data_IF_196943132938
#
_entry.id   IF_196943132938
#
_cell.length_a   1.000
_cell.length_b   1.000
_cell.length_c   1.000
_cell.angle_alpha   90.00
_cell.angle_beta   90.00
_cell.angle_gamma   90.00
#
_symmetry.space_group_name_H-M   'P 1'
#
loop_
_entity.id
_entity.type
_entity.pdbx_description
1 polymer ?
#
# COMPACT_ATOMS: atom_id res chain seq x y z
N UNK A 1 -19.66 -20.17 42.94
CA UNK A 1 -19.73 -20.12 44.31
C UNK A 1 -19.63 -18.54 45.02
N UNK A 2 -20.23 -17.41 45.14
CA UNK A 2 -20.45 -16.97 46.18
C UNK A 2 -19.36 -15.45 45.82
N UNK A 3 -20.20 -14.38 45.94
CA UNK A 3 -20.70 -13.37 46.69
C UNK A 3 -19.48 -13.20 48.10
N UNK A 4 -19.79 -11.85 48.06
CA UNK A 4 -19.92 -10.31 48.12
C UNK A 4 -19.60 -9.47 49.11
N UNK A 5 -19.80 -8.39 48.99
CA UNK A 5 -19.89 -7.13 49.29
C UNK A 5 -19.39 -7.09 50.92
N UNK A 6 -19.00 -5.64 51.10
CA UNK A 6 -19.34 -4.97 52.03
C UNK A 6 -18.34 -3.60 52.07
N UNK A 7 -18.51 -2.42 51.61
CA UNK A 7 -19.40 -1.00 52.14
C UNK A 7 -19.69 -0.91 53.58
N UNK A 8 -19.21 -0.04 54.20
CA UNK A 8 -19.91 1.14 55.08
C UNK A 8 -18.95 2.17 55.35
N UNK A 9 -19.35 3.30 54.88
CA UNK A 9 -20.63 4.55 55.72
C UNK A 9 -21.00 4.53 57.33
N UNK A 10 -20.82 6.16 57.11
CA UNK A 10 -21.44 6.84 58.13
C UNK A 10 -20.78 8.35 58.59
N UNK A 11 -21.77 9.23 58.24
CA UNK A 11 -22.37 10.49 58.95
C UNK A 11 -21.71 11.09 59.81
N UNK A 12 -21.82 12.23 59.93
CA UNK A 12 -22.94 13.87 59.91
C UNK A 12 -22.74 14.83 60.20
N UNK A 13 -23.88 15.66 59.49
CA UNK A 13 -24.11 17.12 60.07
C UNK A 13 -23.98 18.44 60.01
N UNK A 14 -24.33 18.99 59.26
CA UNK A 14 -24.86 20.37 59.46
C UNK A 14 -24.07 21.69 60.27
N UNK A 15 -24.13 22.90 59.79
CA UNK A 15 -24.00 24.13 59.90
C UNK A 15 -24.67 25.27 60.93
N UNK A 16 -24.44 26.58 61.19
CA UNK A 16 -24.06 27.40 60.17
C UNK A 16 -23.10 29.01 60.87
N UNK A 17 -22.59 30.09 59.81
CA UNK A 17 -22.40 31.09 59.71
C UNK A 17 -22.42 32.24 61.03
N UNK A 18 -21.15 32.93 61.21
CA UNK A 18 -21.55 34.42 61.48
C UNK A 18 -19.89 35.33 61.36
N UNK A 19 -19.66 35.86 60.16
CA UNK A 19 -19.71 37.00 60.57
C UNK A 19 -18.25 38.13 59.60
N UNK A 20 -18.10 38.82 58.93
CA UNK A 20 -17.66 40.11 58.32
C UNK A 20 -15.89 40.28 59.18
N UNK A 21 -15.05 40.61 58.58
CA UNK A 21 -13.96 41.99 58.25
C UNK A 21 -13.40 42.06 56.99
N UNK A 22 -13.48 43.31 56.43
CA UNK A 22 -12.87 43.96 55.27
C UNK A 22 -11.20 44.54 55.70
N UNK A 23 -10.19 44.19 54.55
CA UNK A 23 -9.15 44.83 54.25
C UNK A 23 -8.62 44.96 52.93
N UNK A 24 -8.48 46.06 52.69
CA UNK A 24 -7.84 46.76 51.23
C UNK A 24 -7.46 45.68 49.72
N UNK A 25 -8.13 45.97 49.00
CA UNK A 25 -7.72 45.67 47.44
C UNK A 25 -6.57 46.92 47.17
N UNK A 26 -5.36 46.59 46.79
CA UNK A 26 -4.57 47.95 46.00
C UNK A 26 -4.33 46.79 44.25
N UNK A 27 -4.58 47.59 43.54
CA UNK A 27 -4.69 47.15 41.86
C UNK A 27 -3.14 47.87 41.30
N UNK A 28 -2.90 47.06 41.02
CA UNK A 28 -1.61 47.41 40.46
C UNK A 28 -2.16 46.71 39.00
N UNK A 29 -2.06 47.98 37.73
CA UNK A 29 -2.26 47.20 36.10
C UNK A 29 -1.00 47.49 35.76
N UNK A 30 -0.63 45.79 35.00
CA UNK A 30 0.26 45.38 34.03
C UNK A 30 -0.56 45.64 32.79
N UNK A 31 -0.31 46.66 32.01
CA UNK A 31 -0.49 46.59 30.82
C UNK A 31 1.14 45.04 29.84
N UNK A 32 0.52 44.39 29.39
CA UNK A 32 1.34 43.47 29.06
C UNK A 32 0.93 43.49 27.49
N UNK A 33 2.02 44.02 26.99
CA UNK A 33 1.94 43.87 25.40
C UNK A 33 2.11 42.33 24.64
N UNK A 34 1.45 42.58 24.14
CA UNK A 34 0.59 41.06 23.34
C UNK A 34 1.90 41.12 22.23
N UNK A 35 2.95 40.58 22.08
CA UNK A 35 3.53 40.41 21.54
C UNK A 35 3.22 39.24 20.27
N UNK A 36 1.96 39.72 19.06
CA UNK A 36 1.35 38.72 18.53
C UNK A 36 3.13 38.44 17.64
N UNK A 37 3.80 37.14 17.67
CA UNK A 37 4.12 36.52 17.42
C UNK A 37 3.64 35.60 15.92
N UNK A 38 3.78 36.42 14.30
CA UNK A 38 3.53 36.19 13.63
C UNK A 38 4.07 34.53 13.14
N UNK A 39 3.67 33.83 13.51
CA UNK A 39 4.94 32.27 13.18
C UNK A 39 4.12 32.38 11.65
N UNK A 40 5.39 32.60 10.77
CA UNK A 40 5.26 32.01 9.56
C UNK A 40 4.51 30.99 9.18
N UNK A 41 3.52 31.07 8.14
CA UNK A 41 2.87 29.97 7.42
C UNK A 41 3.72 28.35 7.49
N UNK A 42 3.86 27.39 7.75
CA UNK A 42 4.00 26.10 8.36
C UNK A 42 4.68 26.73 6.52
N UNK A 43 5.56 26.37 6.43
CA UNK A 43 6.90 26.16 4.80
C UNK A 43 5.69 24.88 4.19
N UNK A 44 5.52 24.45 3.05
CA UNK A 44 4.92 23.28 2.63
C UNK A 44 6.11 22.64 2.45
N UNK A 45 5.51 21.41 2.47
CA UNK A 45 6.25 19.78 2.18
C UNK A 45 6.55 20.10 1.02
N UNK A 46 7.94 19.44 0.78
CA UNK A 46 8.72 19.53 -0.58
C UNK A 46 8.41 18.15 -0.98
N UNK A 47 7.03 17.50 -1.88
CA UNK A 47 6.29 16.10 -2.08
C UNK A 47 7.75 15.84 -3.57
N UNK A 48 8.52 16.55 -3.86
CA UNK A 48 9.33 15.89 -4.59
C UNK A 48 10.20 15.56 -4.27
N UNK A 49 10.85 16.47 -2.97
CA UNK A 49 12.06 14.95 -2.15
C UNK A 49 11.28 14.02 -1.72
N UNK A 50 10.20 13.71 -1.24
CA UNK A 50 9.53 12.84 -0.72
C UNK A 50 9.56 11.72 -1.78
N UNK A 51 8.87 11.96 -2.86
CA UNK A 51 9.09 10.97 -4.04
C UNK A 51 10.46 10.50 -4.25
N UNK A 52 11.27 11.41 -4.68
CA UNK A 52 12.98 11.02 -5.03
C UNK A 52 13.37 9.72 -3.63
N UNK A 53 13.40 10.07 -2.69
CA UNK A 53 13.45 9.73 -1.18
C UNK A 53 12.80 7.39 -1.36
N UNK A 54 11.30 7.78 -1.58
CA UNK A 54 10.47 7.16 -1.57
C UNK A 54 11.52 6.20 -2.61
N UNK A 55 11.61 6.91 -4.13
CA UNK A 55 12.13 5.88 -4.95
C UNK A 55 13.01 4.93 -4.58
N UNK A 56 14.23 5.72 -3.70
CA UNK A 56 15.51 5.79 -2.99
C UNK A 56 15.36 4.03 -2.42
N UNK A 57 14.54 4.40 -1.23
CA UNK A 57 13.98 2.98 -0.57
C UNK A 57 13.66 1.81 -1.35
N UNK A 58 13.34 1.91 -2.80
CA UNK A 58 13.16 0.58 -3.99
C UNK A 58 14.60 -0.02 -3.74
N UNK A 59 15.78 1.13 -4.34
CA UNK A 59 16.91 0.52 -4.55
C UNK A 59 17.72 -0.08 -3.45
N UNK A 60 17.27 0.48 -1.98
CA UNK A 60 18.09 0.00 -0.73
C UNK A 60 17.01 -1.30 -0.86
N UNK A 61 15.95 -2.18 -1.07
CA UNK A 61 15.30 -3.28 -1.54
C UNK A 61 15.72 -4.36 -2.23
N UNK A 62 16.34 -3.68 -3.69
CA UNK A 62 17.76 -4.45 -4.60
C UNK A 62 17.66 -6.01 -4.15
N UNK A 63 17.09 -6.78 -4.55
CA UNK A 63 18.53 -8.50 -4.26
C UNK A 63 18.70 -8.60 -5.52
N UNK A 64 20.15 -9.78 -5.60
CA UNK A 64 20.74 -9.81 -7.12
C UNK A 64 21.75 -8.88 -7.60
N UNK A 65 22.18 -8.97 -8.31
CA UNK A 65 23.60 -8.12 -9.41
C UNK A 65 22.82 -6.35 -9.32
N UNK A 66 23.30 -5.37 -8.50
CA UNK A 66 23.14 -4.31 -8.38
C UNK A 66 23.69 -3.64 -9.62
N UNK A 67 23.15 -2.59 -10.12
CA UNK A 67 23.39 -1.93 -11.38
C UNK A 67 24.40 -1.19 -11.05
N UNK A 68 25.23 -0.53 -11.56
CA UNK A 68 26.47 0.27 -11.13
C UNK A 68 26.51 1.45 -10.80
N UNK A 69 24.99 2.12 -11.87
CA UNK A 69 24.56 3.34 -11.77
C UNK A 69 23.27 3.11 -10.10
N UNK A 70 23.38 2.39 -9.23
CA UNK A 70 22.63 2.23 -8.34
C UNK A 70 23.31 3.18 -7.29
N UNK A 71 22.31 4.62 -6.90
CA UNK A 71 22.25 5.66 -6.34
C UNK A 71 22.93 5.19 -4.31
N UNK A 72 22.02 4.08 -4.11
CA UNK A 72 22.09 3.42 -2.75
C UNK A 72 23.46 3.14 -2.23
N UNK A 73 24.58 3.56 -1.92
CA UNK A 73 26.09 3.10 -2.00
C UNK A 73 26.66 1.80 -0.74
N UNK A 74 25.43 1.98 0.27
CA UNK A 74 25.37 0.76 1.00
C UNK A 74 25.58 -0.18 0.98
N UNK A 75 24.71 -0.80 -0.43
CA UNK A 75 24.58 -2.14 -0.75
C UNK A 75 25.24 -2.54 -1.92
N UNK A 76 25.26 -3.64 -1.33
CA UNK A 76 26.10 -4.59 -2.79
C UNK A 76 24.72 -5.71 -3.41
N UNK A 77 25.77 -6.78 -3.91
CA UNK A 77 25.34 -7.45 -5.06
C UNK A 77 25.06 -8.96 -3.62
N UNK A 78 23.98 -9.59 -3.96
CA UNK A 78 22.84 -10.25 -2.98
C UNK A 78 22.32 -11.15 -3.59
N UNK A 79 21.96 -12.07 -2.76
CA UNK A 79 20.92 -13.32 -3.08
C UNK A 79 21.06 -14.12 -4.75
N UNK A 80 23.01 -14.30 -4.57
CA UNK A 80 23.16 -14.93 -6.48
C UNK A 80 22.99 -15.87 -6.43
N UNK A 81 22.28 -16.64 -5.79
CA UNK A 81 22.39 -18.02 -6.13
C UNK A 81 20.82 -18.88 -5.70
N UNK A 82 19.99 -17.43 -6.23
CA UNK A 82 18.47 -17.70 -5.84
C UNK A 82 18.17 -18.36 -6.89
N UNK A 83 17.43 -20.04 -6.90
CA UNK A 83 16.54 -20.62 -7.65
C UNK A 83 18.14 -21.74 -8.10
N UNK A 84 19.09 -21.83 -7.77
CA UNK A 84 19.94 -22.19 -8.36
C UNK A 84 20.09 -23.53 -7.71
N UNK A 85 19.42 -24.33 -6.82
CA UNK A 85 18.72 -25.80 -6.35
C UNK A 85 18.21 -25.85 -6.67
N UNK A 86 17.08 -25.54 -7.41
CA UNK A 86 16.22 -25.83 -8.06
C UNK A 86 15.86 -25.54 -10.21
N UNK A 87 16.91 -25.21 -10.11
CA UNK A 87 17.78 -25.24 -12.01
C UNK A 87 17.14 -24.25 -12.64
N UNK A 88 16.57 -23.39 -11.22
CA UNK A 88 16.14 -21.87 -12.35
C UNK A 88 16.90 -20.66 -11.98
N UNK A 89 17.11 -19.46 -12.86
CA UNK A 89 17.16 -18.48 -12.71
C UNK A 89 16.43 -17.31 -11.84
N UNK A 90 16.38 -16.93 -10.57
CA UNK A 90 15.91 -16.12 -9.38
C UNK A 90 16.50 -15.31 -9.05
N UNK A 91 17.71 -15.12 -9.64
CA UNK A 91 17.94 -13.66 -9.09
C UNK A 91 17.50 -12.58 -9.26
N UNK A 92 17.58 -11.88 -8.39
CA UNK A 92 16.75 -10.08 -9.00
C UNK A 92 15.52 -9.61 -7.51
N UNK A 93 14.48 -8.88 -8.02
CA UNK A 93 13.36 -8.93 -7.31
C UNK A 93 13.98 -7.96 -6.17
N UNK A 94 12.89 -7.82 -5.56
CA UNK A 94 12.85 -6.93 -3.94
C UNK A 94 12.66 -8.04 -2.53
N UNK A 95 13.59 -7.66 -1.18
CA UNK A 95 13.54 -7.86 -0.15
C UNK A 95 12.33 -7.46 0.21
N UNK A 96 11.47 -8.28 0.77
CA UNK A 96 9.67 -8.27 1.15
C UNK A 96 9.86 -6.41 2.46
N UNK A 97 10.94 -6.43 3.67
CA UNK A 97 10.71 -5.44 4.11
C UNK A 97 12.50 -5.34 4.97
N UNK A 98 12.30 -5.53 6.43
CA UNK A 98 13.97 -5.55 6.72
C UNK A 98 14.12 -7.02 6.87
N UNK A 99 14.01 -7.89 6.17
CA UNK A 99 14.59 -9.29 6.28
C UNK A 99 14.70 -9.24 4.22
N UNK A 100 14.66 -10.59 3.88
CA UNK A 100 15.92 -11.42 2.99
C UNK A 100 14.87 -12.40 1.96
N UNK A 101 13.69 -12.33 2.63
CA UNK A 101 12.50 -13.05 1.94
C UNK A 101 12.44 -12.22 0.66
N UNK A 102 11.94 -13.16 -0.38
CA UNK A 102 10.94 -12.91 -1.20
C UNK A 102 9.65 -12.97 -1.63
N UNK A 103 9.32 -12.59 -0.81
CA UNK A 103 7.62 -12.70 -0.93
C UNK A 103 7.04 -12.25 -2.12
N UNK A 104 6.43 -13.21 -3.38
CA UNK A 104 5.98 -12.95 -4.77
C UNK A 104 4.97 -11.85 -4.14
N UNK A 105 3.74 -12.08 -3.55
CA UNK A 105 2.52 -11.56 -3.52
C UNK A 105 2.37 -10.21 -3.23
N UNK A 106 3.04 -9.71 -1.95
CA UNK A 106 3.22 -8.47 -1.60
C UNK A 106 4.13 -7.65 -2.76
N UNK A 107 5.38 -8.25 -3.28
CA UNK A 107 5.89 -7.88 -4.21
C UNK A 107 5.13 -7.36 -5.42
N UNK A 108 4.14 -8.84 -6.44
CA UNK A 108 3.36 -8.08 -7.03
C UNK A 108 2.63 -6.85 -7.29
N UNK A 109 1.55 -6.46 -5.90
CA UNK A 109 1.10 -6.01 -5.29
C UNK A 109 1.80 -3.93 -5.74
N UNK A 110 2.87 -4.53 -4.78
CA UNK A 110 3.74 -3.03 -5.34
C UNK A 110 3.77 -2.82 -6.29
N UNK A 111 4.45 -3.87 -7.40
CA UNK A 111 4.71 -3.10 -8.89
C UNK A 111 3.53 -2.99 -9.28
N UNK A 112 2.53 -2.98 -8.94
CA UNK A 112 0.83 -2.88 -9.40
C UNK A 112 0.75 -1.62 -9.51
N UNK A 113 1.22 -1.14 -7.79
CA UNK A 113 0.59 0.09 -7.27
C UNK A 113 1.65 1.25 -7.97
N UNK A 114 2.84 0.72 -8.23
CA UNK A 114 4.05 1.44 -8.76
C UNK A 114 3.52 2.24 -10.27
N UNK A 115 3.27 1.11 -10.97
CA UNK A 115 2.81 1.12 -12.17
C UNK A 115 1.83 1.98 -12.38
N UNK A 116 0.40 1.72 -11.94
CA UNK A 116 -0.74 2.77 -11.24
C UNK A 116 -0.50 4.30 -11.35
N UNK A 117 0.40 4.70 -10.19
CA UNK A 117 1.07 5.56 -9.87
C UNK A 117 1.55 6.00 -11.56
N UNK A 118 2.19 5.86 -11.93
CA UNK A 118 3.26 6.45 -13.20
C UNK A 118 1.69 6.43 -14.29
N UNK A 119 0.64 5.60 -14.35
CA UNK A 119 0.21 5.23 -15.59
C UNK A 119 -1.34 6.90 -15.20
N UNK A 120 -1.33 7.30 -13.90
CA UNK A 120 -2.12 7.99 -13.48
C UNK A 120 -1.28 9.61 -13.32
N UNK A 121 -0.15 9.63 -12.81
CA UNK A 121 0.25 10.90 -12.39
C UNK A 121 1.85 11.45 -13.12
N UNK A 122 1.61 10.51 -14.94
CA UNK A 122 3.34 10.83 -15.42
C UNK A 122 3.96 12.07 -15.52
N UNK A 123 3.05 12.96 -15.79
CA UNK A 123 3.04 14.44 -15.83
C UNK A 123 3.76 15.28 -14.54
N UNK A 124 3.33 15.15 -13.55
CA UNK A 124 3.81 14.87 -12.05
C UNK A 124 5.24 14.59 -11.81
N UNK A 125 5.28 13.62 -11.55
CA UNK A 125 6.72 12.40 -11.69
C UNK A 125 7.91 12.62 -12.53
N UNK A 126 7.30 13.18 -14.09
CA UNK A 126 8.06 13.96 -14.60
C UNK A 126 8.75 15.28 -14.01
N UNK A 127 7.83 16.61 -13.65
CA UNK A 127 8.28 17.63 -12.96
C UNK A 127 8.87 17.38 -12.20
N UNK A 128 8.50 16.49 -11.09
CA UNK A 128 9.42 16.05 -9.98
C UNK A 128 11.07 15.72 -10.87
N UNK A 129 11.28 15.26 -11.52
CA UNK A 129 12.79 14.39 -12.17
C UNK A 129 12.71 12.83 -11.99
N UNK A 130 11.63 12.68 -11.59
CA UNK A 130 11.72 10.75 -11.07
C UNK A 130 10.93 9.94 -11.90
N UNK A 131 10.47 10.33 -13.21
CA UNK A 131 10.47 9.43 -14.19
C UNK A 131 11.18 8.64 -14.61
N UNK A 132 12.14 8.22 -14.57
CA UNK A 132 13.36 7.18 -15.00
C UNK A 132 13.39 6.42 -13.93
N UNK A 133 13.60 6.80 -12.77
CA UNK A 133 13.63 6.43 -11.61
C UNK A 133 12.66 5.77 -11.07
N UNK A 134 11.09 5.94 -11.34
CA UNK A 134 9.80 5.13 -11.07
C UNK A 134 10.16 4.23 -12.10
N UNK A 135 10.31 4.09 -13.91
CA UNK A 135 10.60 3.07 -14.93
C UNK A 135 11.44 2.23 -14.40
N UNK A 136 12.89 2.67 -13.48
CA UNK A 136 13.41 1.46 -13.51
C UNK A 136 12.93 0.72 -11.70
N UNK A 137 12.26 1.27 -11.16
CA UNK A 137 11.80 0.85 -10.09
C UNK A 137 10.44 -0.43 -10.52
N UNK A 138 9.86 0.05 -11.38
CA UNK A 138 8.87 -0.78 -12.18
C UNK A 138 10.02 -2.19 -12.57
N UNK A 139 10.64 -2.14 -13.66
CA UNK A 139 11.56 -2.71 -14.10
C UNK A 139 12.53 -3.46 -13.51
N UNK A 140 13.00 -3.08 -12.59
CA UNK A 140 13.43 -4.52 -11.49
C UNK A 140 12.52 -6.01 -10.72
N UNK A 141 11.39 -4.75 -11.07
CA UNK A 141 10.13 -6.13 -10.12
C UNK A 141 9.87 -6.92 -11.30
N UNK A 142 9.79 -6.10 -12.31
CA UNK A 142 9.02 -7.09 -13.63
C UNK A 142 10.04 -7.75 -14.55
N UNK A 143 11.39 -7.83 -14.56
CA UNK A 143 12.55 -8.83 -14.97
C UNK A 143 12.68 -9.70 -13.88
N UNK A 144 12.24 -9.63 -12.83
CA UNK A 144 12.27 -10.71 -11.63
C UNK A 144 11.23 -11.45 -11.79
N UNK A 145 9.73 -11.01 -12.23
CA UNK A 145 8.30 -11.69 -12.53
C UNK A 145 8.97 -12.81 -13.92
N UNK A 146 9.27 -12.02 -15.07
CA UNK A 146 9.73 -12.65 -16.14
C UNK A 146 10.42 -13.56 -15.73
N UNK A 147 11.57 -13.63 -14.39
CA UNK A 147 12.23 -15.10 -14.44
C UNK A 147 11.63 -16.52 -13.61
N UNK A 148 10.73 -15.41 -12.81
CA UNK A 148 9.85 -16.42 -12.33
C UNK A 148 8.20 -17.24 -12.75
N UNK A 149 8.08 -16.56 -13.89
CA UNK A 149 7.47 -17.16 -14.99
C UNK A 149 7.99 -17.87 -15.66
N UNK A 150 8.41 -18.95 -15.03
CA UNK A 150 9.22 -19.90 -16.32
C UNK A 150 8.28 -21.27 -17.55
N UNK A 151 7.14 -21.31 -16.96
CA UNK A 151 6.39 -21.80 -17.97
C UNK A 151 4.86 -21.37 -17.75
N UNK A 152 4.05 -21.56 -18.57
CA UNK A 152 2.88 -20.87 -18.61
C UNK A 152 1.82 -21.28 -17.20
N UNK A 153 2.15 -22.55 -16.94
CA UNK A 153 1.61 -22.80 -15.80
C UNK A 153 1.81 -23.21 -14.49
N UNK A 154 3.62 -22.42 -14.05
CA UNK A 154 4.62 -22.40 -13.00
C UNK A 154 5.08 -20.86 -12.85
N UNK A 155 4.46 -20.60 -11.64
CA UNK A 155 4.93 -19.54 -10.90
C UNK A 155 6.43 -20.05 -9.83
N UNK A 156 7.00 -19.19 -9.83
CA UNK A 156 8.06 -19.09 -8.45
C UNK A 156 7.44 -18.23 -7.84
N UNK A 157 6.60 -18.11 -6.36
CA UNK A 157 6.13 -17.19 -5.40
C UNK A 157 6.81 -17.10 -4.09
N UNK A 158 7.89 -17.28 -3.80
CA UNK A 158 8.67 -17.10 -2.81
C UNK A 158 10.24 -17.73 -2.66
N UNK A 159 11.36 -16.65 -2.64
CA UNK A 159 12.93 -17.67 -2.41
C UNK A 159 13.33 -17.16 -0.54
N UNK A 160 14.02 -17.75 -0.42
CA UNK A 160 13.73 -17.77 0.88
C UNK A 160 12.82 -18.85 1.98
N UNK A 161 13.51 -19.07 3.24
CA UNK A 161 12.55 -19.78 4.29
C UNK A 161 12.44 -18.79 5.15
N UNK A 162 10.82 -17.83 5.60
CA UNK A 162 10.86 -16.84 6.52
C UNK A 162 11.67 -17.12 7.97
N UNK A 163 11.36 -18.43 8.31
CA UNK A 163 11.71 -18.72 10.10
C UNK A 163 13.00 -18.97 9.96
N UNK A 164 13.64 -19.20 9.10
CA UNK A 164 16.04 -19.32 8.86
C UNK A 164 16.32 -17.91 8.72
N UNK A 165 15.35 -17.13 7.80
CA UNK A 165 15.92 -15.80 7.45
C UNK A 165 15.45 -14.87 8.75
N UNK A 166 14.36 -15.56 9.50
CA UNK A 166 13.90 -14.58 11.01
C UNK A 166 15.12 -14.86 12.13
N UNK A 167 15.35 -15.94 12.07
CA UNK A 167 16.20 -16.63 13.31
C UNK A 167 17.51 -15.79 13.03
N UNK A 168 18.22 -14.81 11.95
CA UNK A 168 19.32 -14.63 11.73
C UNK A 168 19.12 -13.32 11.22
N UNK A 169 20.30 -12.24 12.25
CA UNK A 169 20.31 -10.96 11.89
C UNK A 169 21.81 -10.34 11.21
N UNK A 170 21.59 -11.25 9.31
CA UNK A 170 22.57 -10.42 8.93
C UNK A 170 22.11 -9.45 7.84
N UNK A 171 23.31 -9.44 6.84
CA UNK A 171 23.49 -7.94 6.14
C UNK A 171 23.17 -8.71 4.83
N UNK A 172 22.73 -8.20 3.84
CA UNK A 172 21.88 -9.20 2.31
C UNK A 172 23.39 -9.87 1.73
N UNK A 173 24.43 -9.16 1.93
CA UNK A 173 25.39 -9.61 1.31
C UNK A 173 26.29 -10.57 2.11
N UNK A 174 26.13 -10.85 2.76
CA UNK A 174 26.54 -12.15 3.93
C UNK A 174 25.61 -13.12 4.20
N UNK A 175 24.49 -13.63 3.79
CA UNK A 175 23.33 -14.10 3.89
C UNK A 175 23.90 -15.69 4.02
N UNK A 176 23.69 -16.07 5.37
CA UNK A 176 23.66 -17.65 4.92
C UNK A 176 22.38 -19.08 5.54
N UNK A 177 21.66 -17.96 5.22
CA UNK A 177 20.42 -18.51 5.82
C UNK A 177 19.35 -19.44 4.58
N UNK A 178 18.78 -20.13 4.26
CA UNK A 178 18.23 -21.14 3.52
C UNK A 178 17.46 -20.19 2.34
N UNK A 179 17.58 -20.47 1.31
CA UNK A 179 17.27 -19.64 -0.07
C UNK A 179 16.34 -20.29 -0.50
N UNK A 180 16.12 -21.35 -0.12
CA UNK A 180 15.23 -22.42 -1.05
C UNK A 180 14.18 -21.56 -1.68
N UNK A 181 13.53 -21.86 -2.80
CA UNK A 181 12.64 -21.64 -3.90
C UNK A 181 11.74 -22.54 -4.29
N UNK A 182 10.19 -21.83 -3.61
CA UNK A 182 8.61 -22.40 -3.69
C UNK A 182 7.95 -21.80 -4.75
N UNK A 183 7.00 -22.33 -5.48
CA UNK A 183 6.71 -22.30 -6.89
C UNK A 183 5.05 -22.86 -6.25
N UNK A 184 4.22 -22.31 -7.20
CA UNK A 184 2.68 -22.55 -7.87
C UNK A 184 2.43 -23.40 -9.24
N UNK A 185 1.81 -24.29 -9.20
CA UNK A 185 1.53 -24.98 -10.71
C UNK A 185 0.14 -25.47 -10.50
N UNK A 186 -0.21 -25.92 -11.67
CA UNK A 186 -1.33 -26.90 -11.87
C UNK A 186 -1.94 -27.80 -10.57
N UNK A 187 -0.62 -28.70 -10.20
CA UNK A 187 -1.47 -29.60 -9.14
C UNK A 187 -1.17 -28.94 -7.41
N UNK A 188 -0.62 -27.37 -7.65
CA UNK A 188 -0.47 -26.66 -6.00
C UNK A 188 -0.29 -25.24 -6.87
N UNK A 189 -1.91 -24.94 -6.93
CA UNK A 189 -2.65 -23.93 -7.54
C UNK A 189 -2.22 -22.35 -6.68
N UNK A 190 -2.26 -21.16 -7.04
CA UNK A 190 -2.32 -20.02 -6.27
C UNK A 190 -2.77 -19.12 -7.27
N UNK A 191 -3.92 -18.41 -7.47
CA UNK A 191 -4.40 -17.52 -8.45
C UNK A 191 -4.70 -16.21 -7.62
N UNK A 192 -5.03 -16.30 -6.13
CA UNK A 192 -4.14 -14.82 -5.79
C UNK A 192 -2.82 -14.48 -6.32
N UNK A 193 -1.71 -15.23 -6.14
CA UNK A 193 -0.41 -14.97 -6.38
C UNK A 193 -0.06 -14.64 -8.01
N UNK A 194 -0.77 -15.52 -8.56
CA UNK A 194 -0.38 -15.10 -9.99
C UNK A 194 -1.97 -14.42 -10.70
N UNK A 195 -2.76 -14.10 -10.18
CA UNK A 195 -3.60 -12.65 -10.58
C UNK A 195 -3.05 -11.91 -10.28
N UNK A 196 -2.55 -11.95 -8.85
CA UNK A 196 -1.40 -10.38 -8.38
C UNK A 196 -0.46 -10.18 -9.29
N UNK A 197 0.14 -11.14 -10.05
CA UNK A 197 1.56 -10.71 -10.65
C UNK A 197 1.20 -10.39 -12.10
N UNK A 198 -0.28 -11.17 -12.41
CA UNK A 198 -0.29 -10.98 -13.88
C UNK A 198 -1.26 -9.36 -14.05
N UNK A 199 -1.74 -8.96 -12.75
CA UNK A 199 -2.50 -7.36 -12.79
C UNK A 199 -0.86 -6.39 -12.68
N UNK A 200 0.42 -7.04 -11.80
CA UNK A 200 1.56 -6.15 -12.00
C UNK A 200 2.18 -6.04 -13.54
N UNK A 201 1.95 -7.07 -13.88
CA UNK A 201 2.66 -7.17 -15.67
C UNK A 201 1.59 -6.39 -16.64
N UNK A 202 0.56 -6.67 -16.38
CA UNK A 202 -0.13 -5.80 -16.94
C UNK A 202 -0.72 -4.14 -16.89
N UNK A 203 -0.34 -4.07 -15.34
CA UNK A 203 -0.31 -2.55 -15.40
C UNK A 203 1.22 -2.32 -15.67
N UNK A 204 2.51 -2.53 -15.87
CA UNK A 204 3.37 -2.01 -16.01
C UNK A 204 3.97 -2.10 -17.81
N UNK A 205 3.34 -2.81 -18.15
CA UNK A 205 2.87 -3.04 -20.06
C UNK A 205 2.30 -1.48 -20.60
N UNK A 206 1.21 -1.05 -19.52
CA UNK A 206 0.80 0.13 -20.00
C UNK A 206 2.16 1.49 -20.01
N UNK A 207 2.61 0.94 -18.83
CA UNK A 207 3.59 2.37 -18.27
C UNK A 207 5.03 2.20 -19.49
N UNK A 208 5.33 0.64 -19.98
CA UNK A 208 6.22 1.02 -20.42
C UNK A 208 5.86 1.18 -22.32
N UNK A 209 4.69 1.07 -22.67
CA UNK A 209 4.00 1.29 -24.21
C UNK A 209 4.69 2.09 -25.04
N UNK A 210 5.20 3.12 -24.16
CA UNK A 210 5.36 4.39 -24.89
C UNK A 210 7.14 4.36 -25.25
N UNK A 211 7.81 4.06 -23.69
CA UNK A 211 9.19 3.92 -23.65
C UNK A 211 9.97 2.93 -23.98
N UNK A 212 9.50 1.36 -24.32
CA UNK A 212 10.13 0.33 -24.59
C UNK A 212 8.80 -0.60 -24.96
N UNK A 213 8.43 -0.34 -26.30
CA UNK A 213 6.87 -1.24 -26.81
C UNK A 213 7.09 -2.75 -26.83
N UNK A 214 8.67 -3.26 -27.33
CA UNK A 214 9.16 -4.85 -26.93
C UNK A 214 8.37 -5.35 -26.19
N UNK A 215 9.20 -4.41 -24.91
CA UNK A 215 9.30 -4.71 -23.33
C UNK A 215 8.04 -4.66 -22.87
N UNK A 216 7.03 -3.95 -23.21
CA UNK A 216 5.80 -3.78 -22.93
C UNK A 216 4.85 -5.06 -23.35
N UNK A 217 4.74 -5.53 -24.96
CA UNK A 217 4.66 -6.38 -25.05
C UNK A 217 4.88 -7.94 -24.25
N UNK A 218 5.92 -8.30 -24.09
CA UNK A 218 6.84 -9.28 -23.06
C UNK A 218 5.90 -9.00 -21.93
N UNK A 219 5.60 -8.32 -21.28
CA UNK A 219 5.04 -8.04 -20.00
C UNK A 219 3.56 -8.63 -19.87
N UNK A 220 3.09 -8.03 -20.91
CA UNK A 220 1.67 -8.55 -21.78
C UNK A 220 1.54 -10.12 -21.58
N UNK A 221 2.33 -10.52 -22.70
CA UNK A 221 2.37 -11.61 -22.63
C UNK A 221 1.95 -12.81 -21.65
N UNK A 222 3.34 -12.55 -20.45
CA UNK A 222 3.56 -13.74 -19.21
C UNK A 222 1.87 -12.92 -18.74
N UNK A 223 1.27 -11.85 -18.36
CA UNK A 223 -0.04 -11.08 -18.01
C UNK A 223 -0.91 -12.17 -18.40
N UNK A 224 -0.93 -12.49 -19.69
CA UNK A 224 -1.81 -13.19 -20.02
C UNK A 224 -1.90 -14.58 -19.93
N UNK A 225 -0.75 -15.52 -19.71
CA UNK A 225 -0.21 -16.38 -19.50
C UNK A 225 -0.84 -16.70 -18.18
N UNK A 226 -0.56 -15.93 -16.94
CA UNK A 226 -0.27 -16.02 -15.26
C UNK A 226 -2.11 -15.92 -14.89
N UNK A 227 -2.51 -15.32 -15.89
CA UNK A 227 -3.96 -15.05 -15.72
C UNK A 227 -4.78 -16.27 -15.84
N UNK A 228 -4.60 -16.59 -17.57
CA UNK A 228 -5.16 -17.92 -18.00
C UNK A 228 -5.11 -19.09 -16.43
N UNK A 229 -3.61 -19.34 -16.18
CA UNK A 229 -3.07 -19.91 -15.36
C UNK A 229 -3.51 -19.90 -14.30
N UNK A 230 -4.05 -18.67 -13.57
CA UNK A 230 -4.77 -18.17 -12.39
C UNK A 230 -6.18 -18.67 -12.21
N UNK A 231 -6.99 -18.48 -13.46
CA UNK A 231 -8.04 -18.19 -13.54
C UNK A 231 -8.72 -20.01 -13.80
N UNK A 232 -7.51 -20.98 -14.51
CA UNK A 232 -8.13 -22.55 -14.84
C UNK A 232 -8.22 -23.49 -13.55
N UNK A 233 -6.56 -23.01 -12.61
CA UNK A 233 -6.49 -23.59 -11.74
C UNK A 233 -6.46 -22.77 -10.39
N UNK A 234 -7.74 -23.05 -9.80
CA UNK A 234 -7.96 -22.41 -8.97
C UNK A 234 -7.75 -22.65 -7.55
N UNK A 235 -6.85 -21.69 -6.69
CA UNK A 235 -6.47 -22.11 -5.00
C UNK A 235 -5.91 -20.53 -4.73
N UNK A 236 -5.60 -21.10 -3.59
CA UNK A 236 -5.38 -19.73 -2.92
C UNK A 236 -3.80 -20.43 -2.31
N UNK A 237 -2.72 -19.88 -2.96
CA UNK A 237 -1.28 -20.13 -3.15
C UNK A 237 -0.66 -19.82 -1.53
N UNK A 238 -1.14 -19.84 -0.32
CA UNK A 238 -0.41 -20.28 0.67
C UNK A 238 -0.87 -21.68 1.32
N UNK A 239 -1.96 -22.23 0.62
CA UNK A 239 -2.29 -23.32 0.57
C UNK A 239 -1.20 -24.48 -0.30
N UNK A 240 -0.83 -23.69 -1.27
CA UNK A 240 0.59 -24.60 -2.36
C UNK A 240 1.58 -23.86 -1.14
N UNK A 241 2.02 -22.90 -1.11
CA UNK A 241 3.34 -22.75 -0.38
C UNK A 241 3.07 -22.10 1.37
N UNK A 242 2.73 -23.24 1.88
CA UNK A 242 2.43 -22.84 3.44
C UNK A 242 3.56 -22.36 3.98
N UNK A 243 5.05 -22.06 3.86
CA UNK A 243 5.80 -21.22 4.37
C UNK A 243 5.34 -19.99 4.23
N UNK A 244 4.91 -19.39 3.35
CA UNK A 244 4.34 -18.21 2.80
C UNK A 244 3.20 -17.41 4.21
N UNK A 245 2.90 -18.91 4.70
CA UNK A 245 1.43 -18.30 5.42
C UNK A 245 1.21 -18.15 6.83
N UNK A 246 3.08 -17.80 7.73
CA UNK A 246 2.71 -16.67 8.68
C UNK A 246 3.11 -15.53 8.56
N UNK A 247 3.46 -15.29 7.41
CA UNK A 247 3.51 -14.04 7.03
C UNK A 247 2.47 -12.82 6.10
N UNK A 248 2.33 -13.79 5.07
CA UNK A 248 1.08 -13.06 3.60
C UNK A 248 0.30 -14.49 3.19
N UNK A 249 -0.57 -14.68 4.69
CA UNK A 249 -1.66 -15.40 4.09
C UNK A 249 -2.56 -14.98 3.38
N UNK A 250 -3.32 -15.52 2.63
CA UNK A 250 -4.20 -15.14 1.45
C UNK A 250 -5.51 -15.07 2.35
N UNK A 251 -5.89 -14.10 3.19
CA UNK A 251 -7.55 -14.53 4.08
C UNK A 251 -8.29 -14.20 3.79
N UNK A 252 -8.52 -13.24 2.49
CA UNK A 252 -9.57 -12.79 1.66
C UNK A 252 -10.04 -14.07 0.41
N UNK A 253 -8.83 -14.59 -0.04
CA UNK A 253 -8.77 -15.13 -1.06
C UNK A 253 -7.96 -14.90 -2.77
N UNK A 254 -9.06 -15.45 -3.57
CA UNK A 254 -7.76 -15.29 -5.22
C UNK A 254 -8.72 -14.38 -5.56
N UNK A 255 -10.60 -14.65 -5.53
CA UNK A 255 -11.52 -13.54 -5.89
C UNK A 255 -11.47 -12.32 -6.71
N UNK A 256 -10.94 -11.93 -5.86
CA UNK A 256 -10.75 -10.47 -5.79
C UNK A 256 -9.47 -9.68 -6.94
N UNK A 257 -8.22 -10.82 -6.54
CA UNK A 257 -7.16 -10.53 -7.56
C UNK A 257 -7.55 -11.11 -9.12
N UNK A 258 -8.41 -12.09 -9.19
CA UNK A 258 -8.85 -12.34 -11.04
C UNK A 258 -9.35 -10.90 -11.05
N UNK A 259 -10.61 -10.67 -10.51
CA UNK A 259 -11.13 -9.23 -11.36
C UNK A 259 -10.19 -8.65 -11.26
N UNK A 260 -9.17 -8.16 -10.32
CA UNK A 260 -7.98 -7.03 -10.03
C UNK A 260 -6.81 -7.42 -11.65
N UNK A 261 -6.89 -8.45 -11.90
CA UNK A 261 -5.98 -8.82 -12.84
C UNK A 261 -7.15 -8.80 -14.17
N UNK A 262 -8.17 -8.98 -14.29
CA UNK A 262 -8.91 -8.93 -15.69
C UNK A 262 -9.05 -7.30 -15.78
N UNK A 263 -9.65 -6.21 -14.71
CA UNK A 263 -9.75 -4.94 -14.91
C UNK A 263 -8.00 -4.64 -15.87
N UNK A 264 -6.95 -5.01 -14.90
CA UNK A 264 -5.37 -4.39 -15.78
C UNK A 264 -5.60 -4.96 -16.81
N UNK A 265 -5.81 -5.82 -17.40
CA UNK A 265 -5.96 -6.75 -18.57
C UNK A 265 -6.67 -5.97 -19.62
N UNK A 266 -7.77 -5.96 -19.11
CA UNK A 266 -8.44 -4.83 -19.91
C UNK A 266 -7.85 -3.61 -20.24
N UNK A 267 -7.55 -2.45 -19.21
CA UNK A 267 -6.65 -1.55 -19.29
C UNK A 267 -5.70 -1.59 -20.59
N UNK A 268 -5.00 -2.42 -20.43
CA UNK A 268 -3.61 -3.13 -21.28
C UNK A 268 -4.24 -3.47 -23.03
N UNK A 269 -5.20 -4.02 -22.91
CA UNK A 269 -5.63 -4.66 -24.53
C UNK A 269 -6.60 -3.86 -24.92
N UNK A 270 -7.39 -3.60 -24.33
CA UNK A 270 -9.19 -3.38 -24.63
C UNK A 270 -9.81 -4.10 -25.58
N UNK A 271 -9.56 -5.18 -24.67
CA UNK A 271 -10.09 -6.96 -25.24
C UNK A 271 -11.58 -7.02 -24.13
N UNK A 272 -12.56 -6.69 -24.57
CA UNK A 272 -13.85 -7.11 -24.34
C UNK A 272 -14.18 -8.45 -23.30
N UNK A 273 -13.12 -9.30 -23.89
CA UNK A 273 -13.33 -11.23 -23.23
C UNK A 273 -12.60 -11.05 -21.72
N UNK A 274 -12.08 -9.73 -21.24
CA UNK A 274 -11.88 -9.21 -19.74
C UNK A 274 -12.37 -8.72 -18.84
N UNK A 275 -13.46 -7.36 -19.90
CA UNK A 275 -14.24 -6.76 -18.96
C UNK A 275 -15.63 -7.66 -19.00
N UNK A 276 -15.52 -8.64 -19.42
CA UNK A 276 -17.03 -9.83 -19.55
C UNK A 276 -16.59 -10.54 -18.41
N UNK A 277 -15.64 -10.48 -18.13
CA UNK A 277 -14.91 -11.50 -16.99
C UNK A 277 -15.19 -10.80 -15.67
N UNK A 278 -15.02 -9.47 -15.53
CA UNK A 278 -14.40 -8.97 -14.20
C UNK A 278 -16.70 -8.27 -14.18
N UNK A 279 -17.77 -8.31 -15.25
CA UNK A 279 -18.64 -8.41 -15.05
C UNK A 279 -20.02 -9.65 -14.89
N UNK A 280 -19.25 -10.61 -15.33
CA UNK A 280 -19.81 -11.94 -15.05
C UNK A 280 -19.67 -12.72 -14.08
N UNK A 281 -18.53 -12.27 -13.41
CA UNK A 281 -18.10 -12.71 -12.35
C UNK A 281 -18.61 -11.75 -10.89
N UNK A 282 -18.38 -10.92 -11.15
CA UNK A 282 -18.46 -9.58 -10.05
C UNK A 282 -19.44 -9.97 -8.67
N UNK A 283 -20.78 -10.44 -8.90
CA UNK A 283 -21.52 -11.38 -8.42
C UNK A 283 -21.06 -12.42 -7.24
N UNK A 284 -20.65 -13.19 -8.18
CA UNK A 284 -20.06 -14.27 -7.24
C UNK A 284 -18.82 -14.74 -7.10
N UNK A 285 -18.10 -13.34 -7.32
CA UNK A 285 -16.84 -13.32 -6.75
C UNK A 285 -16.43 -12.29 -5.55
N UNK A 286 -17.59 -11.36 -5.18
CA UNK A 286 -18.21 -10.86 -3.83
C UNK A 286 -17.42 -9.14 -4.15
N UNK A 287 -16.98 -9.09 -5.66
CA UNK A 287 -16.44 -8.06 -6.46
C UNK A 287 -18.21 -6.77 -6.29
N UNK A 288 -19.15 -7.28 -6.15
CA UNK A 288 -20.75 -6.61 -6.30
C UNK A 288 -21.27 -6.68 -4.82
N UNK A 289 -20.59 -7.57 -4.29
CA UNK A 289 -21.19 -7.85 -3.02
C UNK A 289 -21.35 -6.94 -1.70
N UNK A 290 -20.61 -7.51 -0.62
CA UNK A 290 -20.56 -6.82 0.59
C UNK A 290 -19.62 -5.37 0.24
N UNK A 291 -19.32 -4.51 0.99
CA UNK A 291 -18.35 -3.62 1.29
C UNK A 291 -17.30 -3.69 1.92
N UNK A 292 -16.18 -3.38 1.55
CA UNK A 292 -15.25 -3.74 2.24
C UNK A 292 -14.23 -1.99 2.57
N UNK A 293 -13.95 -1.77 3.83
CA UNK A 293 -13.22 -1.11 4.71
C UNK A 293 -11.71 -0.99 4.06
N UNK A 294 -11.06 -1.60 3.28
CA UNK A 294 -9.58 -2.02 3.30
C UNK A 294 -8.97 -1.66 1.77
N UNK A 295 -8.22 -1.65 1.61
CA UNK A 295 -7.17 -1.76 0.09
C UNK A 295 -5.99 -1.93 0.06
N UNK A 296 -5.14 -2.93 0.34
CA UNK A 296 -4.11 -3.87 0.45
C UNK A 296 -3.66 -5.28 -0.41
N UNK A 297 -2.15 -5.67 0.13
CA UNK A 297 -1.58 -6.35 -0.76
C UNK A 297 -2.49 -7.81 -0.71
N UNK A 298 -3.53 -7.86 0.14
CA UNK A 298 -4.80 -9.40 0.42
C UNK A 298 -5.95 -8.68 -0.14
N UNK A 299 -6.44 -7.69 -0.66
CA UNK A 299 -7.54 -7.01 -0.50
C UNK A 299 -7.52 -6.09 -1.47
N UNK A 300 -8.16 -6.13 -2.91
CA UNK A 300 -7.94 -5.24 -4.23
C UNK A 300 -9.88 -4.53 -4.41
N UNK A 301 -10.39 -5.29 -4.03
CA UNK A 301 -11.81 -4.34 -3.99
C UNK A 301 -12.63 -3.54 -4.89
N UNK A 302 -11.32 -2.44 -3.54
CA UNK A 302 -11.92 -0.96 -3.91
C UNK A 302 -10.94 -0.30 -4.90
N UNK A 303 -10.31 -0.84 -5.46
CA UNK A 303 -9.34 -0.87 -6.44
C UNK A 303 -10.15 -0.76 -7.58
N UNK A 304 -11.69 -2.09 -7.80
CA UNK A 304 -12.20 -2.20 -8.92
C UNK A 304 -12.86 -0.84 -10.09
N UNK A 305 -12.05 0.28 -9.79
CA UNK A 305 -12.61 1.54 -9.99
C UNK A 305 -12.86 1.51 -11.48
N UNK A 306 -14.02 1.17 -11.90
CA UNK A 306 -14.05 1.76 -13.55
C UNK A 306 -14.95 2.88 -14.41
N UNK A 307 -14.25 3.15 -15.33
CA UNK A 307 -14.15 4.44 -16.43
C UNK A 307 -15.36 4.39 -16.68
N UNK A 308 -16.25 5.35 -16.45
CA UNK A 308 -18.22 4.94 -17.33
C UNK A 308 -18.18 5.04 -19.05
N UNK A 309 -17.08 4.38 -19.15
CA UNK A 309 -17.55 4.71 -20.72
C UNK A 309 -18.56 3.08 -21.53
N UNK A 310 -18.38 1.94 -20.90
CA UNK A 310 -19.20 0.97 -21.43
C UNK A 310 -20.75 1.19 -21.42
N UNK A 311 -21.50 1.93 -22.04
CA UNK A 311 -23.24 1.63 -21.62
C UNK A 311 -23.70 0.26 -21.40
N UNK A 312 -22.93 -1.10 -22.23
CA UNK A 312 -23.68 -1.96 -22.18
C UNK A 312 -23.92 -2.90 -20.87
N UNK A 313 -22.77 -2.70 -20.07
CA UNK A 313 -22.18 -3.23 -18.72
C UNK A 313 -22.59 -2.26 -17.45
N UNK A 314 -23.10 -1.40 -17.57
CA UNK A 314 -23.45 0.10 -16.85
C UNK A 314 -23.89 -0.30 -15.23
N UNK A 315 -24.72 -1.34 -15.40
CA UNK A 315 -25.35 -1.76 -14.26
C UNK A 315 -24.76 -1.79 -13.46
N UNK A 316 -23.99 -3.25 -13.72
CA UNK A 316 -22.94 -4.12 -12.97
C UNK A 316 -21.30 -3.06 -12.71
N UNK A 317 -21.58 -2.32 -13.36
CA UNK A 317 -19.99 -1.35 -13.20
C UNK A 317 -20.40 0.02 -12.65
N UNK A 318 -21.39 0.52 -12.38
CA UNK A 318 -21.78 1.22 -11.44
C UNK A 318 -22.16 0.48 -9.85
N UNK A 319 -22.39 -1.15 -9.63
CA UNK A 319 -22.57 -1.42 -8.35
C UNK A 319 -20.67 -1.38 -8.02
N UNK A 320 -19.69 -1.87 -8.71
CA UNK A 320 -18.35 -1.78 -8.01
C UNK A 320 -18.28 -0.89 -8.02
N UNK A 321 -18.65 0.49 -8.90
CA UNK A 321 -17.71 1.84 -8.39
C UNK A 321 -18.66 2.35 -7.31
N UNK A 322 -19.83 2.02 -6.75
CA UNK A 322 -20.42 2.24 -5.52
C UNK A 322 -19.75 1.34 -4.15
N UNK A 323 -19.03 0.32 -4.67
CA UNK A 323 -18.52 -0.39 -3.21
C UNK A 323 -16.98 0.19 -3.02
N UNK A 324 -16.66 1.05 -4.14
CA UNK A 324 -15.66 1.77 -4.13
C UNK A 324 -15.44 2.81 -3.24
N UNK A 325 -16.81 3.69 -3.67
CA UNK A 325 -17.06 4.74 -2.98
C UNK A 325 -17.38 4.60 -1.45
N UNK A 326 -18.14 3.82 -1.21
CA UNK A 326 -18.28 3.07 0.19
C UNK A 326 -16.99 2.88 1.04
N UNK A 327 -15.62 2.66 -0.18
CA UNK A 327 -14.54 3.01 1.06
C UNK A 327 -14.07 4.38 1.10
N UNK A 328 -14.29 5.20 0.26
CA UNK A 328 -13.65 6.51 0.37
C UNK A 328 -14.55 7.06 1.07
N UNK A 329 -16.02 6.70 0.92
CA UNK A 329 -16.67 7.31 2.32
C UNK A 329 -15.87 6.99 3.51
N UNK A 330 -15.71 5.60 3.80
CA UNK A 330 -15.11 5.27 4.71
C UNK A 330 -14.14 5.83 5.42
N UNK A 331 -13.43 6.36 4.66
CA UNK A 331 -11.72 6.94 4.59
C UNK A 331 -12.01 8.05 4.73
N UNK A 332 -13.70 8.75 4.74
CA UNK A 332 -13.95 9.97 4.59
C UNK A 332 -14.48 10.55 6.16
N UNK A 333 -15.07 9.21 7.13
CA UNK A 333 -15.54 9.29 8.19
C UNK A 333 -17.19 9.87 7.45
N UNK A 334 -17.40 9.09 5.98
CA UNK A 334 -18.88 9.65 5.79
C UNK A 334 -19.87 8.35 5.54
N UNK A 335 -19.81 7.26 6.27
CA UNK A 335 -20.40 6.87 6.36
C UNK A 335 -21.61 6.46 7.33
N UNK A 336 -22.38 5.82 7.66
CA UNK A 336 -23.59 6.53 8.21
C UNK A 336 -23.04 5.85 9.67
N UNK A 337 -22.95 4.16 9.68
CA UNK A 337 -22.44 3.58 10.95
C UNK A 337 -20.90 4.13 11.30
N UNK A 338 -20.36 4.22 12.65
CA UNK A 338 -19.40 4.32 13.05
C UNK A 338 -18.75 3.31 13.18
N UNK A 339 -19.06 2.15 12.61
CA UNK A 339 -18.42 0.38 12.93
C UNK A 339 -17.87 0.32 11.04
N UNK A 340 -18.40 1.23 10.37
CA UNK A 340 -18.58 1.33 8.84
C UNK A 340 -17.55 2.08 8.76
N UNK A 341 -17.12 3.03 9.16
CA UNK A 341 -15.77 3.91 8.94
C UNK A 341 -14.21 3.38 9.45
N UNK A 342 -13.82 4.17 8.87
CA UNK A 342 -11.71 3.61 9.21
C UNK A 342 -11.65 4.47 10.65
N UNK A 343 -11.10 4.08 11.48
CA UNK A 343 -10.46 4.46 12.50
C UNK A 343 -9.47 5.64 12.28
N UNK A 344 -9.36 6.23 13.52
CA UNK A 344 -8.44 7.02 13.39
C UNK A 344 -7.71 7.83 14.54
N UNK A 345 -6.24 7.78 14.65
CA UNK A 345 -5.94 8.38 15.68
C UNK A 345 -6.03 9.63 16.07
N UNK A 346 -5.69 10.27 16.98
CA UNK A 346 -6.17 11.73 18.31
C UNK A 346 -5.69 12.35 17.03
N UNK A 347 -3.88 12.34 16.53
CA UNK A 347 -3.95 13.23 15.31
C UNK A 347 -4.40 13.44 13.68
N UNK A 348 -5.60 12.08 13.75
CA UNK A 348 -6.21 12.41 12.34
C UNK A 348 -5.92 11.46 11.29
N UNK A 349 -4.89 10.80 11.36
CA UNK A 349 -4.42 9.89 11.11
C UNK A 349 -5.47 8.62 10.64
N UNK A 350 -5.50 8.00 9.65
CA UNK A 350 -6.23 7.12 9.79
C UNK A 350 -5.44 5.57 9.95
N UNK A 351 -6.08 4.52 10.68
CA UNK A 351 -5.59 4.01 11.28
C UNK A 351 -6.86 2.48 11.23
N UNK A 352 -6.09 1.75 10.46
CA UNK A 352 -6.76 0.67 10.10
C UNK A 352 -6.24 -0.65 10.45
N UNK A 353 -5.45 -1.26 11.31
CA UNK A 353 -4.64 -2.30 11.49
C UNK A 353 -3.00 -1.60 12.69
N UNK A 354 -3.24 -2.08 13.50
CA UNK A 354 -2.07 -2.61 14.57
C UNK A 354 -0.71 -2.18 13.99
N UNK A 355 -0.63 -3.12 12.91
CA UNK A 355 0.68 -3.48 12.18
C UNK A 355 1.06 -3.03 10.68
N UNK A 356 2.20 -2.56 10.68
CA UNK A 356 2.48 -2.00 9.42
C UNK A 356 1.64 -0.83 8.76
N UNK A 357 0.42 -0.14 9.47
CA UNK A 357 -0.65 1.05 9.34
C UNK A 357 0.15 1.68 8.51
N UNK A 358 0.87 2.22 8.12
CA UNK A 358 1.46 3.31 6.96
C UNK A 358 0.95 2.70 5.29
N UNK A 359 1.25 1.40 5.03
CA UNK A 359 0.61 0.79 3.95
C UNK A 359 -1.01 1.13 4.01
N UNK A 360 -1.89 1.40 4.69
CA UNK A 360 -3.32 2.15 4.54
C UNK A 360 -3.71 3.06 4.12
N UNK A 361 -2.49 3.90 5.48
CA UNK A 361 -2.54 5.16 4.97
C UNK A 361 -2.39 5.41 3.62
N UNK A 362 -1.08 4.97 3.40
CA UNK A 362 -0.92 5.75 1.59
C UNK A 362 -1.58 4.86 0.66
N UNK A 363 -2.50 3.71 0.66
CA UNK A 363 -2.85 3.45 -0.44
C UNK A 363 -4.66 4.00 -0.32
N UNK A 364 -4.98 4.25 1.05
CA UNK A 364 -6.25 5.23 0.92
C UNK A 364 -5.81 6.71 0.59
N UNK A 365 -4.96 7.30 1.06
CA UNK A 365 -4.44 8.65 0.08
C UNK A 365 -4.50 8.72 -1.24
N UNK A 366 -3.83 7.46 -2.21
CA UNK A 366 -3.72 7.51 -3.65
C UNK A 366 -4.81 7.49 -3.97
N UNK A 367 -6.19 6.31 -3.39
CA UNK A 367 -7.21 6.02 -4.14
C UNK A 367 -7.82 7.39 -4.17
N UNK A 368 -7.60 8.28 -2.87
CA UNK A 368 -8.83 9.02 -2.90
C UNK A 368 -8.23 10.54 -3.68
N UNK A 369 -6.98 10.43 -3.91
CA UNK A 369 -6.72 11.17 -4.84
C UNK A 369 -6.56 11.24 -6.50
N UNK A 370 -6.67 9.82 -6.92
CA UNK A 370 -7.33 9.61 -8.23
C UNK A 370 -8.38 9.83 -8.11
N UNK A 371 -9.50 9.62 -6.98
CA UNK A 371 -11.18 9.84 -7.34
C UNK A 371 -11.45 11.45 -7.12
N UNK A 372 -10.40 11.90 -6.52
CA UNK A 372 -10.72 13.33 -6.35
C UNK A 372 -10.40 13.74 -8.31
N UNK A 373 -9.46 13.16 -8.84
CA UNK A 373 -9.14 14.02 -10.09
C UNK A 373 -10.38 13.40 -10.90
N UNK A 374 -11.32 12.20 -10.95
CA UNK A 374 -12.06 11.87 -11.29
C UNK A 374 -13.66 12.26 -11.34
N UNK A 375 -13.52 12.92 -10.14
CA UNK A 375 -14.43 13.68 -9.34
C UNK A 375 -14.35 15.30 -10.49
N UNK A 376 -13.66 15.79 -10.29
CA UNK A 376 -12.83 17.29 -10.56
C UNK A 376 -13.05 16.93 -12.43
N UNK A 377 -13.16 15.42 -13.22
CA UNK A 377 -12.80 15.56 -14.51
C UNK A 377 -14.56 15.25 -15.22
N UNK A 378 -15.29 14.27 -14.30
CA UNK A 378 -16.38 13.93 -14.21
C UNK A 378 -17.54 15.34 -14.37
N UNK A 379 -17.00 16.43 -13.43
CA UNK A 379 -18.07 17.29 -13.04
C UNK A 379 -18.96 16.66 -11.87
N UNK A 380 -18.27 15.56 -11.12
CA UNK A 380 -19.12 15.15 -9.82
C UNK A 380 -19.15 15.36 -8.72
N UNK A 381 -19.65 14.59 -8.04
CA UNK A 381 -19.34 14.98 -6.49
C UNK A 381 -19.82 13.72 -6.14
N UNK A 382 -18.44 13.14 -4.88
CA UNK A 382 -18.96 11.57 -3.93
C UNK A 382 -20.06 12.21 -3.07
N UNK A 383 -20.96 11.10 -3.76
CA UNK A 383 -22.36 10.91 -2.25
C UNK A 383 -22.03 9.81 -1.54
N UNK A 384 -21.76 10.69 -0.05
CA UNK A 384 -21.77 9.47 0.86
C UNK A 384 -23.31 9.81 1.66
N UNK A 385 -22.82 8.58 2.74
CA UNK A 385 -24.57 8.84 3.48
C UNK A 385 -24.40 10.01 4.37
N UNK A 386 -23.31 10.29 4.97
CA UNK A 386 -23.27 11.60 5.88
C UNK A 386 -23.04 12.74 5.20
N UNK A 387 -23.26 13.21 4.02
CA UNK A 387 -22.94 13.84 2.95
C UNK A 387 -22.30 13.95 1.74
N UNK A 388 -22.29 15.09 0.81
CA UNK A 388 -21.43 15.36 -0.18
C UNK A 388 -20.33 15.11 -0.07
N UNK A 389 -19.03 14.90 -0.67
CA UNK A 389 -18.30 15.31 -0.92
C UNK A 389 -17.76 15.74 -2.29
N UNK A 390 -17.13 17.02 -2.40
CA UNK A 390 -16.49 17.31 -3.74
C UNK A 390 -14.77 17.10 -3.96
N UNK A 391 -14.68 17.47 -5.00
CA UNK A 391 -13.60 16.98 -5.24
C UNK A 391 -11.92 17.45 -4.40
N UNK A 392 -12.25 18.93 -3.91
CA UNK A 392 -11.15 19.50 -3.65
C UNK A 392 -11.10 19.35 -1.37
N UNK A 393 -12.53 18.73 -1.40
CA UNK A 393 -12.73 18.05 0.05
C UNK A 393 -12.12 16.85 0.11
N UNK A 394 -11.94 15.93 -1.03
CA UNK A 394 -11.06 14.73 -1.32
C UNK A 394 -9.62 14.83 -0.79
N UNK A 395 -9.41 15.86 -1.82
CA UNK A 395 -8.08 15.92 -2.15
C UNK A 395 -7.58 16.33 -1.22
N UNK A 396 -8.09 17.32 -0.06
CA UNK A 396 -7.72 18.37 0.67
C UNK A 396 -7.26 16.98 1.60
N UNK A 397 -8.20 15.59 2.21
CA UNK A 397 -7.89 15.10 3.05
C UNK A 397 -7.06 13.78 2.52
N UNK A 398 -6.43 13.51 1.00
CA UNK A 398 -5.65 13.13 1.18
C UNK A 398 -4.18 13.60 1.52
N UNK A 399 -4.42 14.77 0.93
CA UNK A 399 -2.83 15.46 1.44
C UNK A 399 -3.00 15.57 2.58
N UNK A 400 -3.77 15.88 3.35
CA UNK A 400 -3.49 15.27 5.04
C UNK A 400 -2.86 14.71 5.43
N UNK A 401 -3.43 13.32 4.94
CA UNK A 401 -2.91 11.65 5.32
C UNK A 401 -1.08 12.12 4.84
N UNK A 402 -0.83 12.11 3.88
CA UNK A 402 0.42 12.72 3.41
C UNK A 402 1.26 13.59 4.24
N UNK A 403 1.04 14.39 4.29
CA UNK A 403 1.27 15.80 5.47
C UNK A 403 1.40 15.05 6.55
N UNK A 404 0.62 14.21 7.07
CA UNK A 404 0.83 13.81 8.70
C UNK A 404 2.21 12.69 8.34
N UNK A 405 2.44 12.16 7.46
CA UNK A 405 3.57 11.63 7.05
C UNK A 405 5.07 12.22 7.18
N UNK A 406 4.82 13.17 6.22
CA UNK A 406 6.20 13.59 6.32
C UNK A 406 6.60 14.83 7.36
N UNK A 407 5.18 14.60 8.54
CA UNK A 407 5.49 15.89 9.38
C UNK A 407 4.07 16.22 10.42
N UNK A 408 3.33 16.68 9.77
CA UNK A 408 2.09 17.62 9.90
C UNK A 408 1.70 16.53 11.31
N UNK A 409 2.12 16.21 12.06
CA UNK A 409 1.64 15.43 13.30
C UNK A 409 1.99 15.43 14.68
N UNK A 410 0.97 15.17 15.79
CA UNK A 410 1.36 15.83 17.10
C UNK A 410 3.08 15.48 17.62
N UNK A 411 3.73 14.77 16.91
CA UNK A 411 5.18 14.41 17.13
C UNK A 411 6.34 15.87 15.96
N UNK A 412 5.75 16.23 15.76
CA UNK A 412 6.54 16.54 14.58
C UNK A 412 7.40 16.18 14.04
N UNK A 413 7.39 15.68 13.01
CA UNK A 413 8.29 13.86 12.88
C UNK A 413 7.84 13.57 11.67
N UNK A 414 8.87 13.53 10.89
CA UNK A 414 8.41 12.27 9.57
C UNK A 414 8.65 11.58 9.78
N UNK A 415 7.81 10.51 8.93
CA UNK A 415 7.67 9.24 9.41
C UNK A 415 8.47 8.16 7.96
N UNK A 416 8.48 9.36 7.05
CA UNK A 416 9.62 9.07 6.12
C UNK A 416 11.14 9.23 6.26
N UNK A 417 12.03 8.07 6.46
CA UNK A 417 12.99 7.92 6.43
C UNK A 417 13.98 9.16 5.76
N UNK A 418 14.95 9.98 6.92
CA UNK A 418 15.66 10.57 5.88
C UNK A 418 15.23 12.05 5.42
N UNK A 419 13.82 12.16 5.47
CA UNK A 419 12.98 13.44 4.79
C UNK A 419 12.28 14.28 6.11
N UNK A 420 12.79 15.70 6.19
CA UNK A 420 13.11 16.67 7.06
C UNK A 420 13.57 16.39 8.52
N UNK A 421 14.01 17.36 8.77
CA UNK A 421 14.92 17.44 9.72
C UNK A 421 14.90 16.33 11.58
N UNK A 422 14.03 15.41 11.53
CA UNK A 422 13.42 14.41 12.56
C UNK A 422 12.61 13.58 11.79
N UNK A 423 13.46 12.28 12.02
CA UNK A 423 12.51 11.38 11.32
C UNK A 423 13.56 9.47 12.02
N UNK A 424 12.58 8.50 11.81
CA UNK A 424 13.36 7.59 12.85
C UNK A 424 14.59 6.84 12.35
N UNK A 425 15.88 7.15 13.54
CA UNK A 425 17.15 6.35 13.14
C UNK A 425 17.00 5.34 13.35
N UNK A 426 16.19 4.28 13.76
CA UNK A 426 16.60 3.02 14.25
C UNK A 426 14.80 2.20 13.92
N UNK A 427 15.21 1.82 12.38
CA UNK A 427 14.26 1.34 11.89
C UNK A 427 14.46 -0.43 12.20
N UNK A 428 13.40 -1.24 11.94
CA UNK A 428 13.59 -2.61 11.49
C UNK A 428 14.19 -2.86 10.18
N UNK A 429 15.75 -2.84 10.14
CA UNK A 429 15.67 -3.13 8.70
C UNK A 429 17.25 -3.84 8.91
N UNK A 430 17.75 -5.22 8.34
CA UNK A 430 18.89 -5.31 8.22
C UNK A 430 20.27 -5.00 7.45
N UNK A 431 20.08 -4.62 6.55
CA UNK A 431 20.81 -3.79 5.52
C UNK A 431 21.21 -2.52 6.38
N UNK A 432 20.34 -1.21 6.40
CA UNK A 432 20.60 -0.41 7.22
C UNK A 432 20.84 -0.05 8.61
N UNK A 433 20.61 -1.19 9.46
CA UNK A 433 21.45 -1.09 10.89
C UNK A 433 22.64 -2.16 11.41
N UNK A 434 23.00 -2.81 10.26
CA UNK A 434 24.22 -3.34 9.88
C UNK A 434 25.43 -2.49 9.07
N UNK A 435 26.73 -2.77 9.43
CA UNK A 435 27.82 -1.74 9.04
C UNK A 435 27.94 -1.78 7.04
N UNK A 436 27.82 -1.25 6.60
CA UNK A 436 27.75 -1.49 5.04
C UNK A 436 28.65 -2.21 5.04
N UNK A 437 28.28 -2.87 3.28
CA UNK A 437 29.03 -3.93 2.70
C UNK A 437 30.37 -3.30 1.95
N UNK A 438 30.45 -1.81 1.93
CA UNK A 438 31.12 -1.03 0.62
C UNK A 438 31.46 0.05 2.01
N UNK A 439 32.52 0.52 1.83
CA UNK A 439 32.88 1.67 3.13
C UNK A 439 33.57 2.61 1.97
#
# INVERSE_FOLDING_TARGET
MEKKMKKLNTHHQNAPRFVFNWTLLLFSASVSAISITTTAPPQPFDYADALAKSLLYFESQRSGRLPYNQRVTWRDHSGLTDGLEQGVDLVGGYYDAGDHVKFGLPMAFTVTMLSWGIIQFHDEIAIAGELEQTLEAIKWGTDYFIKEHTSPNVLWAEVGDGDTDHYCWQRPEDMTTSRQAYKIDQNNPGSDLAGETAAAMAAASIAFKKTNPHYSHLLLHHAQELFEFGDKYRGKYDGSVAVAKSYYASVIGYMDELLWAAVWLFEATDKEEYLNYVVDNGGCFGGIGWAISEFSWDVKYAGLLDKDQHKQHAHILKQYRSKAEYYLCSCLNKNNDTDDNVDRSPGGLLYVRQWNNMQYVTTAAFLLTIYSDFLRDSNQNLHCPSGTVDHEESLSFAKSQVDYILGSNPMNMSYLVGYGSKYPTRVHHRGASIMSYRE
#
